data_IF_396654959435
#
_entry.id   IF_396654959435
#
_cell.length_a   1.000
_cell.length_b   1.000
_cell.length_c   1.000
_cell.angle_alpha   90.00
_cell.angle_beta   90.00
_cell.angle_gamma   90.00
#
_symmetry.space_group_name_H-M   'P 1'
#
loop_
_entity.id
_entity.type
_entity.pdbx_description
1 polymer ?
#
# COMPACT_ATOMS: atom_id res chain seq x y z
N UNK A 1 -0.47 -45.09 -18.70
CA UNK A 1 0.04 -44.02 -17.88
C UNK A 1 -0.63 -44.02 -16.86
N UNK A 2 0.14 -43.88 -15.85
CA UNK A 2 -0.55 -43.80 -14.40
C UNK A 2 -1.17 -42.32 -14.55
N UNK A 3 -2.56 -42.37 -14.51
CA UNK A 3 -3.10 -40.67 -14.37
C UNK A 3 -2.67 -40.47 -13.32
N UNK A 4 -1.96 -39.83 -13.40
CA UNK A 4 -1.60 -38.43 -12.19
C UNK A 4 -2.62 -37.89 -11.89
N UNK A 5 -4.08 -38.29 -10.89
CA UNK A 5 -4.90 -37.09 -10.33
C UNK A 5 -3.88 -36.31 -9.98
N UNK A 6 -4.67 -35.16 -10.75
CA UNK A 6 -4.31 -33.29 -10.39
C UNK A 6 -4.37 -33.05 -8.75
N UNK A 7 -3.38 -33.44 -7.60
CA UNK A 7 -4.00 -32.80 -6.71
C UNK A 7 -4.25 -31.62 -6.51
N UNK A 8 -4.99 -30.84 -7.36
CA UNK A 8 -4.82 -29.33 -7.34
C UNK A 8 -6.30 -29.15 -8.11
N UNK A 9 -7.40 -28.19 -7.86
CA UNK A 9 -8.23 -27.42 -7.90
C UNK A 9 -8.09 -26.17 -8.20
N UNK A 10 -8.93 -25.82 -9.19
CA UNK A 10 -9.36 -24.84 -10.03
C UNK A 10 -10.41 -23.85 -8.82
N UNK A 11 -10.57 -22.25 -8.44
CA UNK A 11 -11.10 -21.89 -7.78
C UNK A 11 -12.46 -21.73 -8.42
N UNK A 12 -13.16 -21.19 -7.69
CA UNK A 12 -14.92 -21.26 -8.62
C UNK A 12 -14.87 -19.93 -8.83
N UNK A 13 -14.18 -18.60 -8.55
CA UNK A 13 -14.45 -17.64 -9.31
C UNK A 13 -12.48 -17.08 -10.10
N UNK A 14 -12.91 -15.88 -11.30
CA UNK A 14 -11.71 -15.48 -11.40
C UNK A 14 -10.44 -15.17 -10.59
N UNK A 15 -9.19 -15.51 -11.12
CA UNK A 15 -8.17 -15.00 -10.13
C UNK A 15 -7.68 -13.73 -10.77
N UNK A 16 -7.27 -12.95 -10.01
CA UNK A 16 -6.92 -11.50 -10.49
C UNK A 16 -5.38 -11.31 -10.13
N UNK A 17 -4.36 -11.48 -11.22
CA UNK A 17 -3.44 -11.24 -10.44
C UNK A 17 -3.28 -9.89 -10.68
N UNK A 18 -2.17 -9.21 -9.04
CA UNK A 18 -1.91 -8.28 -8.78
C UNK A 18 -0.46 -7.81 -8.66
N UNK A 19 0.27 -7.17 -9.68
CA UNK A 19 1.51 -7.31 -9.35
C UNK A 19 2.07 -5.65 -8.75
N UNK A 20 3.14 -6.09 -8.00
CA UNK A 20 3.97 -4.93 -7.20
C UNK A 20 4.72 -3.68 -7.67
N UNK A 21 5.58 -2.94 -7.04
CA UNK A 21 6.54 -2.09 -7.43
C UNK A 21 7.33 -2.21 -8.88
N UNK A 22 6.99 -1.87 -9.78
CA UNK A 22 8.06 -1.59 -10.87
C UNK A 22 7.41 -3.08 -11.59
N UNK A 23 6.04 -3.82 -11.23
CA UNK A 23 5.88 -4.58 -12.47
C UNK A 23 5.23 -4.22 -13.65
N UNK A 24 4.68 -5.00 -14.22
CA UNK A 24 4.06 -4.84 -15.57
C UNK A 24 3.51 -6.64 -15.74
N UNK A 25 2.74 -6.52 -16.52
CA UNK A 25 1.90 -7.52 -17.44
C UNK A 25 3.49 -8.00 -18.25
N UNK A 26 3.48 -7.33 -19.52
CA UNK A 26 4.38 -7.75 -20.36
C UNK A 26 5.67 -6.45 -20.41
N UNK A 27 7.00 -7.14 -20.69
CA UNK A 27 8.10 -6.32 -21.03
C UNK A 27 9.15 -6.28 -22.37
N UNK A 28 9.18 -5.88 -23.34
CA UNK A 28 9.81 -5.97 -24.83
C UNK A 28 8.76 -6.00 -25.82
N UNK A 29 9.33 -6.14 -26.88
CA UNK A 29 8.41 -5.77 -28.11
C UNK A 29 7.29 -6.55 -28.61
N UNK A 30 6.30 -6.49 -28.70
CA UNK A 30 5.14 -7.31 -29.32
C UNK A 30 5.54 -7.96 -30.73
N UNK A 31 6.39 -7.65 -30.93
CA UNK A 31 6.96 -8.32 -32.48
C UNK A 31 7.85 -9.59 -32.52
N UNK A 32 8.65 -9.70 -31.26
CA UNK A 32 9.47 -10.94 -30.98
C UNK A 32 9.11 -11.37 -29.57
N UNK A 33 8.28 -12.25 -29.60
CA UNK A 33 7.79 -13.11 -28.39
C UNK A 33 8.82 -13.40 -27.26
N UNK A 34 9.62 -13.90 -27.61
CA UNK A 34 11.20 -14.50 -26.92
C UNK A 34 12.03 -13.79 -26.22
N UNK A 35 11.78 -11.94 -26.36
CA UNK A 35 12.55 -11.02 -25.73
C UNK A 35 11.38 -10.48 -24.97
N UNK A 36 9.98 -10.80 -24.74
CA UNK A 36 9.42 -10.22 -23.56
C UNK A 36 9.33 -10.96 -22.47
N UNK A 37 9.50 -10.60 -21.06
CA UNK A 37 9.65 -10.59 -19.91
C UNK A 37 8.04 -10.59 -19.18
N UNK A 38 7.80 -11.93 -18.98
CA UNK A 38 6.26 -11.74 -18.05
C UNK A 38 6.72 -11.62 -16.49
N UNK A 39 6.01 -10.55 -15.70
CA UNK A 39 5.94 -10.73 -14.47
C UNK A 39 5.65 -12.08 -13.63
N UNK A 40 4.44 -12.47 -14.27
CA UNK A 40 3.72 -13.82 -13.57
C UNK A 40 4.37 -15.13 -14.55
N UNK A 41 5.77 -15.10 -14.72
CA UNK A 41 6.49 -16.15 -16.05
C UNK A 41 5.80 -17.67 -15.60
N UNK A 42 5.25 -18.04 -16.70
CA UNK A 42 4.53 -19.76 -16.70
C UNK A 42 3.29 -19.23 -15.42
N UNK A 43 3.24 -19.11 -14.27
CA UNK A 43 1.78 -18.89 -13.28
C UNK A 43 0.33 -18.59 -13.96
N UNK A 44 0.11 -17.72 -15.02
CA UNK A 44 -0.61 -17.29 -15.68
C UNK A 44 -0.97 -18.84 -16.74
N UNK A 45 0.21 -19.14 -17.08
CA UNK A 45 0.02 -20.35 -18.06
C UNK A 45 -0.72 -21.60 -17.37
N UNK A 46 0.10 -21.87 -16.31
CA UNK A 46 -0.19 -23.09 -15.23
C UNK A 46 -1.70 -22.96 -14.27
N UNK A 47 -2.13 -21.55 -13.95
CA UNK A 47 -3.09 -21.65 -13.22
C UNK A 47 -4.46 -21.83 -14.57
N UNK A 48 -4.14 -21.42 -15.26
CA UNK A 48 -5.13 -21.41 -17.20
C UNK A 48 -4.93 -22.90 -17.16
N UNK A 49 -4.20 -23.76 -17.10
CA UNK A 49 -4.52 -25.13 -17.53
C UNK A 49 -5.17 -26.14 -16.19
N UNK A 50 -4.97 -25.45 -15.02
CA UNK A 50 -5.65 -26.19 -13.86
C UNK A 50 -7.35 -25.74 -14.40
N UNK A 51 -7.33 -24.87 -15.00
CA UNK A 51 -9.53 -24.25 -15.45
C UNK A 51 -9.54 -23.50 -14.66
N UNK A 52 -8.69 -22.53 -13.94
CA UNK A 52 -8.71 -20.92 -13.42
C UNK A 52 -9.07 -20.01 -14.54
N UNK A 53 -10.26 -19.35 -14.37
CA UNK A 53 -10.14 -17.89 -15.60
C UNK A 53 -9.09 -16.83 -14.75
N UNK A 54 -8.14 -16.80 -15.27
CA UNK A 54 -6.85 -16.13 -14.46
C UNK A 54 -6.83 -14.58 -15.72
N UNK A 55 -6.80 -13.35 -15.00
CA UNK A 55 -7.07 -12.14 -15.17
C UNK A 55 -5.80 -11.38 -14.76
N UNK A 56 -4.55 -10.93 -15.64
CA UNK A 56 -3.49 -9.89 -14.95
C UNK A 56 -3.79 -8.80 -15.10
N UNK A 57 -3.73 -8.01 -13.74
CA UNK A 57 -3.76 -6.39 -13.77
C UNK A 57 -3.03 -6.03 -14.56
N UNK A 58 -3.06 -4.74 -15.20
CA UNK A 58 -2.04 -3.97 -15.50
C UNK A 58 -2.15 -2.52 -15.08
N UNK A 59 -1.17 -2.12 -13.77
CA UNK A 59 -1.64 -1.11 -13.01
C UNK A 59 -0.40 0.31 -13.06
N UNK A 60 -0.15 1.10 -13.22
CA UNK A 60 1.33 2.10 -13.13
C UNK A 60 2.12 1.25 -12.46
N UNK A 61 3.84 1.51 -12.53
CA UNK A 61 4.66 0.69 -12.41
C UNK A 61 5.32 1.52 -10.96
N UNK A 62 5.05 2.84 -11.04
CA UNK A 62 5.50 3.74 -10.14
C UNK A 62 4.76 4.70 -9.46
N UNK A 63 3.64 4.41 -9.45
CA UNK A 63 2.16 5.29 -8.83
C UNK A 63 2.22 5.20 -7.31
N UNK A 64 1.45 5.94 -6.71
CA UNK A 64 0.74 5.89 -5.65
C UNK A 64 -0.01 4.68 -5.41
N UNK A 65 -0.21 4.32 -4.01
CA UNK A 65 -1.11 3.04 -4.02
C UNK A 65 -2.63 3.47 -4.46
N UNK A 66 -2.81 4.66 -3.99
CA UNK A 66 -4.44 5.06 -4.54
C UNK A 66 -4.24 4.96 -6.27
N UNK A 67 -3.54 5.95 -6.48
CA UNK A 67 -3.71 5.69 -8.54
C UNK A 67 -3.65 4.67 -8.74
N UNK A 68 -2.66 3.57 -8.47
CA UNK A 68 -2.57 2.23 -8.74
C UNK A 68 -4.10 1.40 -8.42
N UNK A 69 -4.63 1.60 -7.26
CA UNK A 69 -5.85 1.22 -6.79
C UNK A 69 -7.51 1.27 -7.81
N UNK A 70 -7.05 2.69 -8.34
CA UNK A 70 -7.86 3.34 -9.00
C UNK A 70 -7.29 3.11 -10.67
N UNK A 71 -6.44 2.82 -11.08
CA UNK A 71 -6.31 1.74 -12.49
C UNK A 71 -6.91 0.56 -12.22
N UNK A 72 -6.33 -0.22 -11.15
CA UNK A 72 -7.14 -1.54 -11.34
C UNK A 72 -8.32 -1.67 -11.15
N UNK A 73 -9.18 -0.80 -10.37
CA UNK A 73 -10.71 -0.83 -10.56
C UNK A 73 -11.21 -0.15 -11.79
N UNK A 74 -10.78 0.36 -12.37
CA UNK A 74 -11.52 0.88 -14.15
C UNK A 74 -10.83 -0.31 -15.05
N UNK A 75 -9.70 -1.00 -14.71
CA UNK A 75 -9.72 -2.11 -15.62
C UNK A 75 -10.56 -3.33 -15.39
N UNK A 76 -10.91 -3.32 -14.17
CA UNK A 76 -11.65 -4.68 -13.62
C UNK A 76 -13.44 -4.09 -13.95
N UNK A 77 -13.61 -2.95 -13.87
CA UNK A 77 -15.49 -2.95 -14.03
C UNK A 77 -15.30 -3.12 -16.07
N UNK A 78 -14.33 -2.83 -16.52
CA UNK A 78 -14.52 -3.60 -17.72
C UNK A 78 -14.26 -4.54 -18.17
N UNK A 79 -13.80 -5.53 -17.18
CA UNK A 79 -13.23 -7.06 -17.83
C UNK A 79 -14.28 -8.14 -16.12
N UNK A 80 -14.73 -8.10 -15.61
CA UNK A 80 -15.34 -8.61 -14.75
C UNK A 80 -16.84 -8.11 -14.04
N UNK A 81 -17.54 -7.56 -15.21
CA UNK A 81 -19.02 -6.96 -14.68
C UNK A 81 -19.75 -8.15 -14.04
N UNK A 82 -20.59 -8.19 -12.77
CA UNK A 82 -21.25 -8.66 -12.24
C UNK A 82 -20.92 -10.08 -11.69
N UNK A 83 -19.43 -10.47 -11.60
CA UNK A 83 -18.79 -11.32 -11.53
C UNK A 83 -18.36 -11.05 -10.06
N UNK A 84 -17.93 -12.13 -9.29
CA UNK A 84 -17.43 -12.55 -8.03
C UNK A 84 -15.87 -13.01 -8.22
N UNK A 85 -14.97 -12.05 -7.85
CA UNK A 85 -13.16 -12.42 -8.47
C UNK A 85 -12.26 -12.46 -6.98
N UNK A 86 -11.42 -13.52 -7.07
CA UNK A 86 -9.98 -13.52 -6.15
C UNK A 86 -8.71 -12.48 -6.45
N UNK A 87 -8.78 -11.72 -5.19
CA UNK A 87 -7.15 -11.62 -5.95
C UNK A 87 -6.00 -11.91 -5.68
N UNK A 88 -5.31 -11.59 -5.85
CA UNK A 88 -3.93 -13.09 -5.69
C UNK A 88 -2.50 -11.67 -6.14
N UNK A 89 -2.28 -11.26 -5.13
CA UNK A 89 -1.09 -10.03 -5.04
C UNK A 89 -0.15 -10.24 -4.77
N UNK A 90 0.91 -9.75 -5.14
CA UNK A 90 2.74 -9.88 -5.21
C UNK A 90 2.82 -8.09 -4.69
N UNK A 91 3.66 -8.46 -3.66
CA UNK A 91 4.37 -6.96 -3.19
C UNK A 91 3.35 -5.92 -3.12
N UNK A 92 3.45 -4.64 -3.60
CA UNK A 92 2.98 -3.64 -3.04
C UNK A 92 1.34 -3.50 -3.98
N UNK A 93 1.43 -4.74 -4.78
CA UNK A 93 -0.19 -5.18 -5.22
C UNK A 93 -0.86 -5.59 -4.02
N UNK A 94 -0.70 -5.62 -3.23
CA UNK A 94 -1.58 -6.27 -1.46
C UNK A 94 -2.23 -5.08 -1.21
N UNK A 95 -1.89 -3.87 -0.85
CA UNK A 95 -2.15 -2.41 -0.78
C UNK A 95 -2.87 -1.44 -1.90
N UNK A 96 -2.47 -1.79 -3.12
CA UNK A 96 -3.65 -1.45 -3.69
C UNK A 96 -4.70 -2.16 -3.95
N UNK A 97 -4.51 -3.39 -3.65
CA UNK A 97 -6.04 -4.34 -3.79
C UNK A 97 -6.70 -3.74 -1.91
N UNK A 98 -6.04 -3.88 -1.21
CA UNK A 98 -7.06 -3.07 -0.10
C UNK A 98 -7.30 -1.99 0.46
N UNK A 99 -6.97 -0.98 -0.68
CA UNK A 99 -7.37 0.46 -0.79
C UNK A 99 -8.32 0.16 -1.82
N UNK A 100 -8.47 -0.76 -3.23
CA UNK A 100 -9.26 -0.83 -3.66
C UNK A 100 -11.04 -1.17 -3.02
N UNK A 101 -10.56 -2.41 -2.31
CA UNK A 101 -11.51 -3.40 -1.07
C UNK A 101 -12.18 -1.90 -0.41
N UNK A 102 -11.38 -1.58 0.33
CA UNK A 102 -12.01 -0.32 1.38
C UNK A 102 -12.50 1.08 1.26
N UNK A 103 -12.10 1.63 0.29
CA UNK A 103 -12.20 2.77 -0.78
C UNK A 103 -13.21 3.01 -2.02
N UNK A 104 -13.00 1.98 -2.85
CA UNK A 104 -13.94 1.79 -4.20
C UNK A 104 -14.74 1.32 -3.30
N UNK A 105 -15.94 2.29 -3.54
CA UNK A 105 -17.87 1.74 -3.31
C UNK A 105 -18.40 1.09 -4.78
N UNK A 106 -18.39 2.31 -5.60
CA UNK A 106 -19.08 1.67 -6.68
C UNK A 106 -18.49 0.45 -7.83
N UNK A 107 -18.57 -0.21 -7.00
CA UNK A 107 -18.06 -1.41 -7.82
C UNK A 107 -18.60 -2.39 -8.50
N UNK A 108 -19.26 -2.79 -9.73
CA UNK A 108 -19.90 -3.68 -10.33
C UNK A 108 -19.13 -5.35 -10.51
N UNK A 109 -18.60 -5.07 -9.83
CA UNK A 109 -17.73 -6.34 -8.70
C UNK A 109 -17.77 -6.85 -7.94
N UNK A 110 -17.54 -8.43 -6.80
CA UNK A 110 -17.52 -8.43 -5.89
C UNK A 110 -15.79 -8.72 -5.66
N UNK A 111 -15.40 -8.43 -4.67
CA UNK A 111 -14.26 -9.49 -4.58
C UNK A 111 -14.51 -10.24 -3.11
N UNK A 112 -14.10 -11.70 -3.14
CA UNK A 112 -14.55 -12.65 -2.43
C UNK A 112 -13.18 -12.83 -1.44
N UNK A 113 -12.10 -12.89 -2.43
CA UNK A 113 -10.69 -13.17 -1.12
C UNK A 113 -9.64 -12.10 -1.66
N UNK A 114 -8.11 -11.77 -1.30
CA UNK A 114 -7.38 -11.19 -1.14
C UNK A 114 -6.25 -12.30 -0.44
N UNK A 115 -5.48 -13.04 -1.58
CA UNK A 115 -4.43 -13.43 -0.76
C UNK A 115 -2.98 -12.49 -1.16
N UNK A 116 -1.89 -11.74 -0.45
CA UNK A 116 -1.18 -11.43 -0.15
C UNK A 116 0.05 -11.90 -0.74
N UNK A 117 1.31 -11.87 -1.56
CA UNK A 117 2.41 -12.80 -1.06
C UNK A 117 3.03 -11.81 -0.66
N UNK A 118 4.21 -11.81 0.24
CA UNK A 118 5.22 -10.80 0.52
C UNK A 118 4.92 -9.16 0.41
N UNK A 119 3.17 -9.02 0.53
CA UNK A 119 3.14 -7.89 0.71
C UNK A 119 3.53 -7.04 1.70
N UNK A 120 4.21 -5.74 1.58
CA UNK A 120 4.88 -5.03 3.08
C UNK A 120 3.70 -4.37 3.48
N UNK A 121 2.70 -5.21 4.21
CA UNK A 121 1.27 -4.54 4.95
C UNK A 121 1.80 -3.53 6.23
N UNK A 122 2.92 -3.34 7.05
CA UNK A 122 3.96 -2.55 7.74
C UNK A 122 4.86 -1.75 7.51
N UNK A 123 4.77 -1.67 5.90
CA UNK A 123 6.10 -1.09 4.97
C UNK A 123 7.37 -1.87 5.24
N UNK A 124 8.47 -1.42 4.48
CA UNK A 124 9.88 -1.64 4.74
C UNK A 124 10.93 -1.05 5.11
N UNK A 125 11.70 -1.44 6.03
CA UNK A 125 12.58 -0.87 6.96
C UNK A 125 13.73 -0.27 5.77
N UNK A 126 13.61 -0.76 4.23
CA UNK A 126 14.52 -0.87 3.33
C UNK A 126 14.13 0.68 2.51
N UNK A 127 12.64 0.94 2.33
CA UNK A 127 12.01 2.08 1.93
C UNK A 127 12.24 3.18 2.65
N UNK A 128 12.83 2.98 4.42
CA UNK A 128 12.70 4.18 5.54
C UNK A 128 14.27 4.49 5.00
N UNK A 129 14.94 3.52 5.14
CA UNK A 129 16.41 3.60 4.25
C UNK A 129 16.46 4.23 3.30
N UNK A 130 15.80 4.35 2.41
CA UNK A 130 16.14 5.18 0.86
C UNK A 130 15.82 6.55 1.25
N UNK A 131 14.90 6.65 2.25
CA UNK A 131 14.16 8.05 2.77
C UNK A 131 15.12 8.78 2.88
N UNK A 132 15.52 8.07 4.18
CA UNK A 132 16.83 9.08 5.18
C UNK A 132 17.86 8.89 4.57
N UNK A 133 18.47 8.02 4.19
CA UNK A 133 19.77 7.58 3.61
C UNK A 133 20.09 8.62 1.75
N UNK A 134 19.17 8.72 1.11
CA UNK A 134 18.94 9.05 -0.13
C UNK A 134 18.40 10.11 -0.89
N UNK A 135 16.81 10.88 0.13
CA UNK A 135 15.89 11.37 0.11
C UNK A 135 14.87 11.54 -0.85
N UNK A 136 14.98 10.22 -1.36
CA UNK A 136 13.74 9.71 -1.61
C UNK A 136 12.25 9.54 -1.31
N UNK A 137 11.21 10.29 -1.82
CA UNK A 137 10.12 9.99 -1.14
C UNK A 137 9.61 11.45 -0.44
N UNK A 138 10.82 12.50 -0.07
CA UNK A 138 10.88 13.41 1.23
C UNK A 138 9.42 14.61 0.26
N UNK A 139 9.72 14.42 -1.01
CA UNK A 139 8.70 15.56 -1.54
C UNK A 139 7.29 15.34 -1.48
N UNK A 140 7.06 14.07 -1.31
CA UNK A 140 5.46 13.29 -1.11
C UNK A 140 4.96 13.63 -0.23
N UNK A 141 6.28 13.23 0.63
CA UNK A 141 5.61 13.01 2.23
C UNK A 141 4.97 14.33 3.08
N UNK A 142 5.65 15.51 1.99
CA UNK A 142 5.53 16.51 2.77
C UNK A 142 4.58 17.36 1.82
N UNK A 143 3.92 16.68 0.91
CA UNK A 143 2.61 16.79 0.12
C UNK A 143 1.63 16.16 1.08
N UNK A 144 1.58 14.89 1.03
CA UNK A 144 0.33 14.17 1.55
C UNK A 144 0.18 14.82 3.30
N UNK A 145 1.15 15.06 4.03
CA UNK A 145 1.23 15.93 5.22
C UNK A 145 0.14 17.13 4.93
N UNK A 146 0.90 17.91 4.03
CA UNK A 146 -0.17 19.46 3.40
C UNK A 146 -1.40 18.98 3.18
N UNK A 147 -1.62 17.85 2.49
CA UNK A 147 -2.99 17.85 2.37
C UNK A 147 -4.32 17.00 3.44
N UNK A 148 -3.48 16.40 4.23
CA UNK A 148 -3.87 16.12 5.66
C UNK A 148 -4.25 16.97 6.51
N UNK A 149 -3.46 17.82 6.72
CA UNK A 149 -3.56 19.20 7.82
C UNK A 149 -4.46 20.28 6.85
N UNK A 150 -4.87 20.02 5.85
CA UNK A 150 -5.55 20.98 4.83
C UNK A 150 -7.05 20.40 4.89
N UNK A 151 -7.11 18.85 4.72
CA UNK A 151 -8.24 18.35 5.16
C UNK A 151 -8.87 18.03 6.79
N UNK A 152 -7.99 17.75 7.51
CA UNK A 152 -8.55 18.44 9.14
C UNK A 152 -9.11 19.50 9.41
N UNK A 153 -8.18 20.99 8.74
CA UNK A 153 -8.92 22.08 8.89
C UNK A 153 -9.98 22.20 8.18
N UNK A 154 -10.41 21.63 6.88
CA UNK A 154 -11.93 21.72 6.31
C UNK A 154 -12.84 20.58 7.14
N UNK A 155 -12.38 20.02 7.65
CA UNK A 155 -13.20 19.20 9.00
C UNK A 155 -13.76 19.68 9.89
N UNK A 156 -12.32 20.52 10.92
CA UNK A 156 -13.07 21.61 11.56
C UNK A 156 -13.90 22.72 11.45
N UNK A 157 -13.52 23.44 10.31
CA UNK A 157 -14.31 24.22 9.86
C UNK A 157 -15.78 24.16 9.41
N UNK A 158 -15.57 22.55 8.65
CA UNK A 158 -17.22 22.31 8.71
C UNK A 158 -18.35 21.99 9.89
N UNK A 159 -17.73 21.39 11.01
CA UNK A 159 -17.94 21.03 12.33
C UNK A 159 -18.29 22.33 12.96
N UNK A 160 -17.68 23.73 12.47
CA UNK A 160 -18.06 25.10 13.37
C UNK A 160 -18.83 25.30 12.61
N UNK A 161 -19.30 25.21 11.48
CA UNK A 161 -20.25 25.53 10.57
C UNK A 161 -21.21 24.75 11.11
N UNK A 162 -21.56 23.95 11.47
CA UNK A 162 -22.83 23.14 11.68
C UNK A 162 -23.18 23.65 12.97
N UNK A 163 -22.34 23.45 13.79
CA UNK A 163 -22.43 24.23 15.51
C UNK A 163 -22.92 25.45 15.26
N UNK A 164 -22.34 26.63 14.44
CA UNK A 164 -23.13 27.85 14.52
C UNK A 164 -24.43 27.50 14.28
N UNK A 165 -24.48 26.72 12.85
CA UNK A 165 -26.05 26.82 11.91
C UNK A 165 -27.38 26.47 13.37
N UNK A 166 -26.74 25.38 14.22
CA UNK A 166 -27.63 24.25 15.10
C UNK A 166 -27.77 25.99 16.46
N UNK A 167 -27.13 26.47 16.61
CA UNK A 167 -27.25 27.90 17.47
C UNK A 167 -27.79 28.78 16.79
N UNK A 168 -27.79 29.40 15.53
CA UNK A 168 -28.90 29.93 15.36
C UNK A 168 -30.19 29.35 14.68
N UNK A 169 -30.51 28.04 14.54
CA UNK A 169 -32.18 27.44 14.75
C UNK A 169 -32.63 27.57 16.36
N UNK A 170 -31.73 27.12 16.82
CA UNK A 170 -32.22 27.13 18.80
C UNK A 170 -32.32 28.93 18.78
N UNK A 171 -31.87 29.78 18.42
CA UNK A 171 -32.60 31.47 18.97
C UNK A 171 -33.53 31.43 17.64
N UNK A 172 -33.71 31.30 16.93
CA UNK A 172 -34.82 31.42 15.78
C UNK A 172 -35.95 30.46 16.50
N UNK A 173 -36.28 29.39 17.05
CA UNK A 173 -37.22 28.53 17.94
C UNK A 173 -37.34 29.43 19.08
N UNK A 174 -36.22 30.44 19.59
CA UNK A 174 -36.61 30.62 21.08
C UNK A 174 -37.33 31.97 20.96
N UNK A 175 -37.11 32.98 19.47
CA UNK A 175 -37.73 33.93 19.29
C UNK A 175 -39.34 33.65 19.05
N UNK A 176 -39.89 32.70 18.24
CA UNK A 176 -40.77 32.02 17.44
C UNK A 176 -41.75 31.50 19.44
N UNK A 177 -40.97 31.43 19.84
CA UNK A 177 -42.09 30.64 21.11
C UNK A 177 -42.68 31.93 22.40
N UNK A 178 -42.48 33.22 21.81
CA UNK A 178 -43.16 34.43 22.51
C UNK A 178 -42.76 34.42 23.78
N UNK A 179 -42.21 33.97 24.29
CA UNK A 179 -41.80 34.26 25.43
C UNK A 179 -41.13 35.61 25.93
N UNK A 180 -42.46 36.37 26.60
CA UNK A 180 -42.06 38.03 26.53
C UNK A 180 -40.74 38.48 27.92
N UNK A 181 -39.36 38.81 27.24
CA UNK A 181 -38.15 38.97 28.38
C UNK A 181 -38.81 39.94 28.79
N UNK A 182 -38.74 39.96 30.52
CA UNK A 182 -38.49 41.16 31.41
C UNK A 182 -37.56 42.17 30.88
N UNK A 183 -37.67 42.72 30.55
CA UNK A 183 -36.73 43.94 30.19
C UNK A 183 -36.08 44.39 31.32
N UNK A 184 -36.61 44.65 32.58
CA UNK A 184 -36.30 45.33 34.15
C UNK A 184 -34.99 44.45 34.33
N UNK A 185 -34.22 43.68 34.30
CA UNK A 185 -33.18 43.18 34.72
C UNK A 185 -31.67 42.51 33.96
N UNK A 186 -31.48 43.14 32.53
CA UNK A 186 -30.12 43.10 32.00
C UNK A 186 -29.42 44.49 32.65
N UNK A 187 -27.97 43.76 33.04
CA UNK A 187 -26.86 44.68 33.73
C UNK A 187 -26.66 45.29 32.22
N UNK A 188 -25.90 46.60 32.46
CA UNK A 188 -25.45 47.10 31.30
C UNK A 188 -24.40 46.62 30.31
N UNK A 189 -24.28 46.64 29.40
CA UNK A 189 -22.99 46.14 28.22
C UNK A 189 -21.83 46.43 28.82
N UNK A 190 -20.76 45.26 28.91
CA UNK A 190 -19.59 45.14 29.30
C UNK A 190 -19.09 46.29 28.20
N UNK A 191 -18.09 47.55 28.76
CA UNK A 191 -17.64 48.70 28.10
C UNK A 191 -16.19 47.78 27.59
N UNK A 192 -16.23 47.07 26.54
CA UNK A 192 -14.93 46.55 25.71
C UNK A 192 -13.74 47.86 25.85
N UNK A 193 -13.08 48.45 26.32
CA UNK A 193 -12.11 49.62 26.78
C UNK A 193 -10.68 48.81 25.93
N UNK A 194 -10.45 49.32 24.54
CA UNK A 194 -9.42 48.59 24.17
C UNK A 194 -8.36 49.26 24.39
N UNK A 195 -7.42 49.19 25.47
CA UNK A 195 -5.93 49.03 25.67
C UNK A 195 -5.12 47.76 25.28
N UNK A 196 -4.99 47.70 23.72
CA UNK A 196 -3.77 47.14 23.31
C UNK A 196 -2.70 47.80 23.54
N UNK A 197 -2.08 47.86 24.32
CA UNK A 197 -0.76 47.84 24.50
C UNK A 197 0.50 47.56 23.77
N UNK A 198 0.62 47.51 22.58
CA UNK A 198 1.85 47.29 21.86
C UNK A 198 3.18 47.42 22.80
N UNK A 199 2.99 46.03 23.39
CA UNK A 199 5.07 45.69 23.71
C UNK A 199 4.80 43.93 24.31
N UNK A 200 5.73 43.02 23.62
CA UNK A 200 5.65 42.03 23.91
C UNK A 200 5.72 41.08 22.45
N UNK A 201 6.90 41.27 22.17
CA UNK A 201 7.37 40.20 20.85
C UNK A 201 8.17 38.89 21.97
N UNK A 202 7.11 37.77 21.72
CA UNK A 202 7.59 36.39 22.36
C UNK A 202 8.07 36.23 20.90
N UNK A 203 9.37 36.40 20.35
CA UNK A 203 10.11 35.36 19.95
C UNK A 203 10.07 34.40 20.15
N UNK A 204 9.56 33.25 19.97
CA UNK A 204 9.95 31.88 20.88
C UNK A 204 11.10 31.60 20.01
N UNK A 205 12.13 30.97 21.05
CA UNK A 205 13.27 30.77 19.91
C UNK A 205 13.80 30.07 18.22
N UNK A 206 14.41 30.41 17.87
CA UNK A 206 13.90 30.02 16.32
C UNK A 206 13.79 28.38 16.22
N UNK A 207 13.33 27.57 15.23
CA UNK A 207 13.31 26.73 15.19
C UNK A 207 14.69 26.23 14.97
N UNK A 208 15.59 25.41 15.50
CA UNK A 208 16.96 24.81 15.15
C UNK A 208 16.84 24.89 13.54
N UNK A 209 18.04 24.95 13.01
CA UNK A 209 18.69 24.92 11.99
C UNK A 209 18.15 23.31 11.65
N UNK A 210 17.21 23.15 10.46
CA UNK A 210 17.79 21.68 9.74
C UNK A 210 18.92 21.06 10.02
N UNK A 211 18.84 19.96 10.56
CA UNK A 211 19.81 19.47 10.89
C UNK A 211 20.67 19.24 9.87
N UNK A 212 22.01 19.10 9.04
CA UNK A 212 22.32 19.07 7.56
C UNK A 212 22.79 17.60 8.25
N UNK A 213 21.94 16.73 7.55
CA UNK A 213 22.32 15.86 7.54
C UNK A 213 23.43 15.49 7.29
N UNK A 214 24.55 14.54 7.69
CA UNK A 214 25.94 14.19 7.70
C UNK A 214 25.80 13.44 5.97
N UNK A 215 25.71 13.63 5.36
CA UNK A 215 25.29 13.39 3.73
C UNK A 215 26.84 12.59 3.98
N UNK A 216 26.60 10.83 3.76
CA UNK A 216 27.24 10.19 3.64
C UNK A 216 28.82 10.97 2.50
N UNK A 217 29.87 10.92 2.51
CA UNK A 217 30.58 11.14 1.28
C UNK A 217 30.75 10.42 -0.22
N UNK A 218 29.67 9.35 0.05
CA UNK A 218 30.20 8.23 -0.92
C UNK A 218 29.07 8.18 -1.93
N UNK A 219 28.17 9.16 -1.74
CA UNK A 219 27.09 8.69 -2.65
C UNK A 219 27.36 9.51 -3.98
N UNK A 220 28.06 8.95 -5.03
CA UNK A 220 28.52 9.75 -6.19
C UNK A 220 27.44 10.76 -6.86
N UNK A 221 27.88 11.60 -7.55
CA UNK A 221 27.11 12.75 -8.01
C UNK A 221 26.09 12.44 -9.30
N UNK A 222 26.52 11.20 -9.91
CA UNK A 222 25.72 10.49 -10.48
C UNK A 222 24.38 10.14 -9.79
N UNK A 223 24.81 9.15 -8.64
CA UNK A 223 23.18 9.23 -8.05
C UNK A 223 22.43 10.47 -7.74
N UNK A 224 22.83 11.75 -7.39
CA UNK A 224 22.38 12.64 -6.63
C UNK A 224 21.25 13.27 -8.52
N UNK A 225 21.86 12.93 -9.27
CA UNK A 225 21.31 13.34 -10.67
C UNK A 225 20.00 12.33 -10.74
N UNK A 226 20.15 11.04 -10.43
CA UNK A 226 18.90 9.99 -10.42
C UNK A 226 17.77 10.07 -9.64
N UNK A 227 18.25 10.70 -8.36
CA UNK A 227 17.35 10.81 -7.19
C UNK A 227 15.76 11.45 -7.72
N UNK A 228 15.97 12.64 -8.35
CA UNK A 228 14.39 12.99 -8.92
C UNK A 228 13.90 11.73 -10.07
N UNK A 229 14.46 10.84 -10.35
CA UNK A 229 13.82 10.13 -11.68
C UNK A 229 13.48 8.93 -10.84
N UNK A 230 13.94 8.40 -9.34
CA UNK A 230 13.66 7.82 -8.48
C UNK A 230 12.81 7.88 -7.14
N UNK A 231 12.82 9.38 -6.91
CA UNK A 231 11.36 9.48 -6.23
C UNK A 231 9.91 9.46 -6.63
N UNK A 232 9.23 8.40 -6.63
CA UNK A 232 8.04 8.22 -7.20
C UNK A 232 7.30 8.24 -5.38
N UNK A 233 6.02 8.31 -5.45
CA UNK A 233 5.00 8.24 -4.86
C UNK A 233 5.19 6.94 -4.20
N UNK A 234 5.26 5.77 -4.99
CA UNK A 234 5.29 4.04 -4.77
C UNK A 234 6.29 4.10 -3.25
N UNK A 235 7.39 5.01 -3.17
CA UNK A 235 8.38 4.55 -2.02
C UNK A 235 7.74 5.48 -0.90
N UNK A 236 7.61 6.40 -1.04
CA UNK A 236 6.56 7.04 0.09
C UNK A 236 5.97 6.48 0.73
N UNK A 237 4.59 5.61 -0.26
CA UNK A 237 3.92 4.16 0.61
C UNK A 237 4.25 3.55 0.96
N UNK A 238 5.59 3.17 0.84
CA UNK A 238 6.08 1.61 1.07
C UNK A 238 6.75 2.01 2.66
N UNK A 239 7.17 2.80 3.12
CA UNK A 239 7.60 3.30 4.61
C UNK A 239 7.09 2.70 5.52
N UNK A 240 7.38 2.26 6.25
CA UNK A 240 7.02 1.82 7.71
C UNK A 240 5.96 2.88 8.63
N UNK A 241 6.18 4.07 8.65
CA UNK A 241 5.63 5.29 9.07
C UNK A 241 4.41 5.66 8.14
N UNK A 242 4.11 5.22 7.01
CA UNK A 242 3.29 5.91 6.21
C UNK A 242 2.36 4.35 6.34
N UNK A 243 2.94 3.16 6.18
CA UNK A 243 2.12 2.06 6.15
C UNK A 243 1.38 1.85 7.93
N UNK A 244 1.72 1.77 8.46
CA UNK A 244 1.53 1.80 9.82
C UNK A 244 0.59 2.88 10.63
N UNK A 245 0.90 4.08 10.24
CA UNK A 245 0.48 5.79 10.84
C UNK A 245 -0.82 6.20 9.83
N UNK A 246 -0.70 6.15 8.62
CA UNK A 246 -1.83 6.28 7.44
C UNK A 246 -2.00 5.18 7.22
N UNK A 247 -1.61 4.60 5.99
CA UNK A 247 -2.40 3.62 5.06
C UNK A 247 -3.54 2.92 5.71
N UNK A 248 -2.70 1.72 7.18
CA UNK A 248 -3.33 0.70 8.15
C UNK A 248 -4.64 1.44 8.45
N UNK A 249 -4.60 2.91 9.57
CA UNK A 249 -5.47 2.80 9.86
C UNK A 249 -6.99 3.39 9.36
N UNK A 250 -6.47 4.12 8.38
CA UNK A 250 -7.83 4.38 6.78
C UNK A 250 -8.38 3.59 5.92
N UNK A 251 -7.17 2.25 6.16
CA UNK A 251 -7.80 0.94 5.01
C UNK A 251 -8.29 -0.20 5.96
N UNK A 252 -9.25 -0.12 6.68
CA UNK A 252 -9.99 -1.28 7.15
C UNK A 252 -10.54 -2.04 6.66
N UNK A 253 -10.68 -3.68 6.58
CA UNK A 253 -10.34 -4.85 6.22
C UNK A 253 -12.28 -4.59 5.91
N UNK A 254 -12.73 -4.79 4.80
CA UNK A 254 -13.97 -5.91 4.86
C UNK A 254 -14.46 -6.66 5.33
N UNK A 255 -15.36 -6.55 6.09
CA UNK A 255 -15.76 -7.90 6.72
C UNK A 255 -16.35 -8.83 5.74
N UNK A 256 -16.76 -8.92 4.68
CA UNK A 256 -17.12 -10.31 3.45
C UNK A 256 -16.28 -10.45 2.72
N UNK A 257 -14.91 -9.51 2.85
CA UNK A 257 -13.56 -10.40 2.10
C UNK A 257 -12.57 -11.42 2.95
N UNK A 258 -12.44 -12.46 2.59
CA UNK A 258 -11.52 -13.29 3.36
C UNK A 258 -10.00 -12.97 2.83
N UNK A 259 -9.28 -12.77 3.81
CA UNK A 259 -8.07 -12.16 3.78
C UNK A 259 -6.52 -13.11 4.31
N UNK A 260 -5.60 -13.59 3.28
CA UNK A 260 -4.72 -14.82 3.00
C UNK A 260 -3.94 -14.12 3.37
N UNK A 261 -2.55 -14.23 3.84
CA UNK A 261 -1.14 -14.01 3.67
C UNK A 261 -0.29 -14.71 3.31
N UNK A 262 0.81 -14.91 3.15
CA UNK A 262 2.39 -15.25 2.96
C UNK A 262 3.54 -14.31 2.85
N UNK A 263 4.35 -15.02 3.86
CA UNK A 263 5.71 -14.37 3.66
C UNK A 263 6.55 -15.23 3.10
N UNK A 264 7.72 -14.69 2.77
CA UNK A 264 8.86 -15.39 1.95
C UNK A 264 10.14 -14.79 2.98
N UNK A 265 10.93 -15.94 3.44
CA UNK A 265 12.24 -15.68 3.94
C UNK A 265 13.66 -16.54 3.46
N UNK A 266 14.73 -15.86 3.50
CA UNK A 266 15.99 -16.79 2.99
C UNK A 266 17.16 -16.60 4.22
N UNK A 267 17.70 -17.45 4.05
CA UNK A 267 18.59 -17.53 5.65
C UNK A 267 19.66 -16.36 5.07
N UNK A 268 19.99 -16.52 4.12
CA UNK A 268 20.94 -15.37 3.07
C UNK A 268 21.18 -15.11 2.12
N UNK A 269 21.15 -13.42 1.75
CA UNK A 269 21.18 -13.28 0.28
C UNK A 269 23.12 -12.44 0.21
N UNK A 270 23.80 -12.96 -0.57
CA UNK A 270 24.76 -12.40 -1.02
C UNK A 270 24.97 -10.78 -1.12
N UNK A 271 25.76 -10.29 0.08
CA UNK A 271 25.86 -8.62 -0.25
C UNK A 271 25.89 -8.24 -1.55
N UNK A 272 26.45 -8.73 -2.71
CA UNK A 272 26.96 -8.39 -3.86
C UNK A 272 25.86 -8.65 -5.27
N UNK A 273 24.80 -9.57 -4.67
CA UNK A 273 23.18 -9.42 -4.99
C UNK A 273 22.55 -8.39 -4.90
N UNK A 274 21.54 -8.62 -6.05
CA UNK A 274 20.89 -7.03 -5.68
C UNK A 274 19.87 -6.90 -4.24
N UNK A 275 19.58 -8.10 -4.20
CA UNK A 275 18.46 -7.71 -2.73
C UNK A 275 19.81 -8.23 -1.65
N UNK A 276 21.06 -7.74 -1.74
CA UNK A 276 21.74 -8.76 -0.44
C UNK A 276 21.86 -7.20 0.68
N UNK A 277 21.94 -5.94 -0.05
CA UNK A 277 22.06 -4.85 0.85
C UNK A 277 20.85 -4.49 1.59
N UNK A 278 19.69 -4.82 0.56
CA UNK A 278 18.20 -4.69 1.48
C UNK A 278 17.94 -5.58 2.35
N UNK A 279 18.35 -7.20 2.29
CA UNK A 279 18.36 -8.05 3.28
C UNK A 279 18.73 -7.69 4.34
N UNK A 280 20.20 -7.48 3.94
CA UNK A 280 21.12 -7.03 5.44
C UNK A 280 20.26 -5.94 6.28
N UNK A 281 19.75 -4.55 5.57
CA UNK A 281 19.30 -3.71 6.39
C UNK A 281 17.55 -4.41 7.04
N UNK A 282 16.74 -5.09 6.78
CA UNK A 282 15.68 -5.48 6.86
C UNK A 282 15.81 -6.42 8.15
N UNK A 283 16.91 -7.41 7.98
CA UNK A 283 17.81 -8.70 8.98
C UNK A 283 17.93 -7.72 10.43
N UNK A 284 18.24 -6.84 9.90
CA UNK A 284 18.95 -5.97 11.39
C UNK A 284 17.77 -5.74 11.95
N UNK A 285 16.62 -5.10 11.40
CA UNK A 285 15.63 -4.51 12.13
C UNK A 285 14.52 -5.14 12.15
N UNK A 286 14.17 -6.26 11.75
CA UNK A 286 12.89 -7.63 11.73
C UNK A 286 12.83 -8.32 11.12
N UNK A 287 14.40 -8.76 11.45
CA UNK A 287 14.79 -10.69 11.20
C UNK A 287 14.56 -11.02 9.79
N UNK A 288 13.59 -11.94 9.88
CA UNK A 288 13.82 -12.87 8.47
C UNK A 288 12.78 -12.29 7.94
N UNK A 289 13.35 -12.20 6.68
CA UNK A 289 13.01 -11.93 5.10
C UNK A 289 13.44 -12.01 3.67
N UNK A 290 12.46 -11.77 2.57
CA UNK A 290 12.65 -12.01 1.45
C UNK A 290 13.66 -11.21 1.17
N UNK A 291 14.88 -10.49 1.23
CA UNK A 291 15.39 -9.21 0.63
C UNK A 291 14.72 -7.81 0.50
N UNK A 292 13.14 -7.62 0.69
CA UNK A 292 12.74 -6.61 0.79
C UNK A 292 11.45 -6.35 1.51
N UNK A 293 10.84 -7.23 2.04
CA UNK A 293 9.58 -7.04 2.75
C UNK A 293 10.04 -8.49 3.63
N UNK A 294 9.73 -8.36 5.32
CA UNK A 294 10.17 -9.23 6.76
C UNK A 294 8.88 -9.82 6.18
N UNK A 295 9.01 -11.01 6.91
CA UNK A 295 7.87 -11.72 7.48
C UNK A 295 7.20 -11.16 8.71
N UNK A 296 7.60 -10.09 9.20
CA UNK A 296 6.41 -9.51 10.49
C UNK A 296 5.43 -9.05 9.52
N UNK A 297 6.21 -7.97 8.54
CA UNK A 297 5.58 -7.15 7.77
C UNK A 297 4.22 -7.43 6.44
N UNK A 298 5.14 -8.60 5.99
CA UNK A 298 4.00 -9.62 5.11
C UNK A 298 2.86 -10.68 6.05
N UNK A 299 2.91 -10.42 7.41
CA UNK A 299 1.52 -10.98 7.81
C UNK A 299 0.10 -9.95 7.62
N UNK A 300 -0.95 -10.54 7.40
CA UNK A 300 -1.98 -10.09 7.31
C UNK A 300 -3.11 -10.63 7.63
N UNK A 301 -4.17 -10.75 7.92
CA UNK A 301 -5.51 -11.68 8.07
C UNK A 301 -5.15 -12.92 8.07
N UNK A 302 -6.14 -13.82 7.78
CA UNK A 302 -4.78 -15.20 7.83
C UNK A 302 -3.79 -15.51 7.37
N UNK A 303 -2.72 -15.75 8.28
CA UNK A 303 -1.12 -15.80 8.13
C UNK A 303 -1.06 -17.72 7.64
N UNK A 304 -0.92 -17.42 6.41
CA UNK A 304 -0.75 -19.06 6.14
C UNK A 304 0.33 -19.83 6.29
N UNK A 305 1.87 -18.83 5.77
CA UNK A 305 2.72 -19.47 6.23
C UNK A 305 4.19 -18.37 5.39
N UNK A 306 5.09 -18.72 5.94
CA UNK A 306 6.36 -18.54 5.35
C UNK A 306 6.93 -19.30 4.30
N UNK A 307 7.04 -18.72 2.96
CA UNK A 307 8.23 -19.94 2.03
C UNK A 307 9.62 -19.65 1.87
N UNK A 308 10.11 -20.62 2.15
CA UNK A 308 11.84 -20.14 1.38
C UNK A 308 12.14 -19.81 0.21
N UNK A 309 12.01 -18.35 0.15
CA UNK A 309 12.53 -18.03 -1.21
C UNK A 309 12.33 -16.74 -0.96
N UNK A 310 12.55 -16.14 -1.99
CA UNK A 310 13.28 -14.79 -2.12
C UNK A 310 12.21 -13.48 -2.46
N UNK A 311 11.96 -12.75 -3.04
CA UNK A 311 11.07 -11.35 -3.43
C UNK A 311 10.99 -11.87 -4.50
N UNK A 312 11.53 -11.72 -5.43
CA UNK A 312 11.61 -12.51 -6.98
C UNK A 312 11.40 -13.86 -7.42
N UNK A 313 11.98 -14.67 -6.23
CA UNK A 313 11.28 -16.15 -6.40
C UNK A 313 9.28 -15.84 -7.03
N UNK A 314 8.92 -15.35 -6.12
CA UNK A 314 7.78 -15.52 -6.04
C UNK A 314 7.02 -15.40 -6.64
N UNK A 315 7.29 -14.61 -7.73
CA UNK A 315 7.20 -14.13 -9.38
C UNK A 315 7.54 -14.98 -10.66
N UNK A 316 8.59 -16.27 -10.23
CA UNK A 316 9.13 -17.52 -10.79
C UNK A 316 10.10 -16.44 -12.13
N UNK A 317 10.44 -15.30 -11.16
CA UNK A 317 11.70 -14.40 -12.07
C UNK A 317 12.90 -14.73 -11.94
N UNK A 318 13.17 -15.62 -13.60
CA UNK A 318 14.47 -16.20 -13.43
C UNK A 318 16.23 -15.58 -12.68
N UNK A 319 16.82 -15.96 -12.33
CA UNK A 319 18.03 -15.30 -12.43
C UNK A 319 19.32 -16.31 -11.90
N UNK A 320 20.17 -16.15 -12.19
CA UNK A 320 21.52 -17.01 -11.70
C UNK A 320 21.89 -16.64 -10.15
N UNK A 321 21.19 -17.73 -9.60
CA UNK A 321 21.68 -17.37 -7.93
C UNK A 321 23.22 -18.47 -7.67
N UNK A 322 24.22 -17.10 -8.00
CA UNK A 322 25.39 -17.90 -7.62
C UNK A 322 25.51 -17.51 -6.24
N UNK A 323 26.35 -18.64 -5.56
CA UNK A 323 26.43 -18.30 -3.35
C UNK A 323 25.30 -18.26 -3.13
N UNK A 324 23.91 -18.79 -3.31
CA UNK A 324 22.79 -19.10 -2.28
C UNK A 324 22.71 -20.21 -2.43
N UNK A 325 22.77 -20.57 -0.84
CA UNK A 325 22.26 -21.76 0.13
C UNK A 325 21.26 -21.94 0.07
N UNK A 326 20.37 -21.80 -0.67
CA UNK A 326 18.81 -22.10 -1.25
C UNK A 326 18.36 -23.10 -1.91
N UNK A 327 17.31 -23.72 -1.25
CA UNK A 327 17.03 -25.02 -2.56
C UNK A 327 16.03 -24.13 -3.40
N UNK A 328 16.06 -24.59 -4.83
CA UNK A 328 15.08 -24.00 -5.71
C UNK A 328 13.69 -24.06 -5.24
N UNK A 329 12.81 -22.72 -5.23
CA UNK A 329 11.94 -22.84 -5.00
C UNK A 329 10.59 -22.83 -6.57
N UNK A 330 10.33 -24.31 -6.12
CA UNK A 330 8.84 -23.92 -6.79
C UNK A 330 7.48 -23.30 -7.19
N UNK A 331 7.83 -22.14 -7.79
CA UNK A 331 6.65 -21.18 -7.90
C UNK A 331 5.42 -21.48 -8.46
N UNK A 332 5.32 -22.63 -9.53
CA UNK A 332 4.39 -23.30 -9.70
C UNK A 332 3.25 -23.52 -9.28
N UNK A 333 4.37 -25.20 -8.44
CA UNK A 333 3.64 -25.86 -7.14
C UNK A 333 2.66 -24.56 -6.07
N UNK A 334 3.75 -23.66 -6.00
CA UNK A 334 2.90 -23.06 -5.24
C UNK A 334 1.73 -22.01 -4.89
N UNK A 335 1.67 -21.61 -6.65
CA UNK A 335 0.42 -21.07 -7.09
C UNK A 335 -0.43 -21.70 -7.28
N UNK A 336 -0.38 -23.47 -7.34
CA UNK A 336 -1.61 -24.10 -7.71
C UNK A 336 -1.97 -24.78 -6.23
N UNK A 337 -1.03 -24.74 -5.08
CA UNK A 337 -1.61 -24.90 -3.98
C UNK A 337 -2.10 -23.84 -3.49
N UNK A 338 -2.20 -22.32 -3.80
CA UNK A 338 -2.83 -21.55 -3.10
C UNK A 338 -4.24 -21.67 -4.20
N UNK A 339 -4.41 -21.66 -5.04
CA UNK A 339 -5.54 -22.03 -5.99
C UNK A 339 -6.97 -23.09 -5.45
N UNK A 340 -5.87 -24.03 -4.99
CA UNK A 340 -6.83 -24.97 -4.35
C UNK A 340 -7.04 -24.98 -3.11
N UNK A 341 -6.18 -23.98 -2.24
CA UNK A 341 -6.80 -23.43 -1.09
C UNK A 341 -7.88 -22.57 -1.25
N UNK A 342 -7.97 -21.73 -2.08
CA UNK A 342 -9.13 -21.04 -2.61
C UNK A 342 -10.41 -21.65 -3.16
N UNK A 343 -10.14 -22.70 -3.58
CA UNK A 343 -11.05 -23.69 -3.43
C UNK A 343 -11.97 -24.28 -2.69
N UNK A 344 -11.04 -24.73 -1.49
CA UNK A 344 -11.60 -25.50 -0.34
C UNK A 344 -12.06 -24.60 0.36
N UNK A 345 -11.57 -23.26 0.45
CA UNK A 345 -12.06 -22.33 1.17
C UNK A 345 -13.78 -21.62 0.85
N UNK A 346 -14.10 -22.23 -0.66
CA UNK A 346 -15.30 -22.06 -1.50
C UNK A 346 -15.56 -20.44 -2.37
N UNK A 347 -13.68 -20.13 -2.66
CA UNK A 347 -13.57 -18.89 -3.60
C UNK A 347 -13.38 -19.32 -4.79
#
# INVERSE_FOLDING_TARGET
MPVVSSCYSAPRHPIVLCHGLFGFDKMGPDTIPYLQIHYWKGIQKALTKLGAKVIVASVPKTGSIKRRAEALHRMLTNTVEGMHVNFLAHSMGGLDCRYLISHIHDKNYEVKSLTTLSTPHRGSPVMDWFRDSIGVGHLQHAEEEAMRKLGEAARLSKAAALDLQEALKAFQTAEESNISFDTTTVPPPFSYSSQYTSTGSFAGPPPPPPSQSSGNPIISPLLNRLIPYLDTPAYANLTTDYCQNVFNPNTPDDPHVSYYSYGAAVKQIPVWAPLGIPWEIIKAKEGENDGLVSTHSARWGHYVGTEDADHWDLNNRYRLKIGYEQKPFDAIDFYMNIATLMYKEGH
#
